data_IF_101891548632
#
_entry.id   IF_101891548632
#
_cell.length_a   1.000
_cell.length_b   1.000
_cell.length_c   1.000
_cell.angle_alpha   90.00
_cell.angle_beta   90.00
_cell.angle_gamma   90.00
#
_symmetry.space_group_name_H-M   'P 1'
#
loop_
_entity.id
_entity.type
_entity.pdbx_description
1 polymer ?
#
# COMPACT_ATOMS: atom_id res chain seq x y z
N UNK A 1 -18.53 8.93 37.36
CA UNK A 1 -17.30 9.05 36.84
C UNK A 1 -17.31 7.61 35.72
N UNK A 2 -16.74 7.58 34.55
CA UNK A 2 -17.26 6.78 33.51
C UNK A 2 -15.50 6.31 33.49
N UNK A 3 -14.66 6.93 33.95
CA UNK A 3 -13.13 6.53 33.49
C UNK A 3 -13.17 5.18 33.86
N UNK A 4 -13.22 4.28 34.30
CA UNK A 4 -12.78 2.65 34.50
C UNK A 4 -13.55 2.39 32.77
N UNK A 5 -14.59 2.35 32.48
CA UNK A 5 -14.97 1.90 31.07
C UNK A 5 -14.27 2.62 29.54
N UNK A 6 -14.77 4.08 29.98
CA UNK A 6 -14.03 4.50 28.95
C UNK A 6 -12.20 4.66 28.76
N UNK A 7 -11.68 4.34 29.51
CA UNK A 7 -10.22 4.02 29.49
C UNK A 7 -10.46 2.55 29.05
N UNK A 8 -11.25 1.51 29.32
CA UNK A 8 -10.66 -0.29 28.77
C UNK A 8 -11.09 0.25 27.22
N UNK A 9 -12.29 1.18 26.89
CA UNK A 9 -13.35 1.48 25.66
C UNK A 9 -11.76 1.95 24.93
N UNK A 10 -11.29 2.75 25.41
CA UNK A 10 -10.06 3.68 24.31
C UNK A 10 -8.98 2.73 24.25
N UNK A 11 -8.43 1.75 25.44
CA UNK A 11 -7.54 1.09 25.12
C UNK A 11 -7.59 0.21 24.01
N UNK A 12 -9.03 -0.37 23.92
CA UNK A 12 -8.88 -1.34 23.21
C UNK A 12 -9.22 -0.59 21.50
N UNK A 13 -9.33 0.61 21.42
CA UNK A 13 -9.24 1.48 20.21
C UNK A 13 -8.50 1.46 20.00
N UNK A 14 -7.35 1.74 20.80
CA UNK A 14 -6.07 2.29 20.30
C UNK A 14 -4.54 0.44 20.07
N UNK A 15 -5.34 -0.66 20.60
CA UNK A 15 -4.69 -1.47 20.05
C UNK A 15 -5.13 -1.86 19.02
N UNK A 16 -6.55 -2.04 18.41
CA UNK A 16 -7.21 -1.94 17.13
C UNK A 16 -6.33 -1.28 16.04
N UNK A 17 -6.16 0.09 16.66
CA UNK A 17 -5.49 1.35 16.04
C UNK A 17 -4.19 0.40 15.32
N UNK A 18 -3.21 0.32 16.60
CA UNK A 18 -1.90 -0.33 16.03
C UNK A 18 -2.24 -1.03 15.00
N UNK A 19 -3.15 -2.23 15.22
CA UNK A 19 -2.84 -3.18 14.45
C UNK A 19 -3.36 -3.08 13.17
N UNK A 20 -4.03 -2.21 12.80
CA UNK A 20 -4.91 -1.53 11.65
C UNK A 20 -3.71 -1.10 10.67
N UNK A 21 -3.37 0.52 11.47
CA UNK A 21 -2.53 1.34 11.03
C UNK A 21 -1.16 0.56 10.53
N UNK A 22 -0.22 -0.63 11.09
CA UNK A 22 0.91 -0.80 10.91
C UNK A 22 1.64 0.76 11.51
N UNK A 23 3.02 0.39 10.65
CA UNK A 23 3.47 1.60 10.82
C UNK A 23 3.37 2.69 10.02
N UNK A 24 3.41 3.89 10.25
CA UNK A 24 3.84 5.04 9.61
C UNK A 24 4.87 4.64 8.68
N UNK A 25 4.93 5.17 7.42
CA UNK A 25 6.05 4.69 6.61
C UNK A 25 6.81 6.36 5.84
N UNK A 26 8.33 6.66 6.43
CA UNK A 26 8.48 7.96 5.83
C UNK A 26 8.85 8.16 4.18
N UNK A 27 8.64 9.12 3.64
CA UNK A 27 9.54 9.20 2.45
C UNK A 27 9.52 10.59 2.54
N UNK A 28 10.75 10.53 1.75
CA UNK A 28 11.56 12.16 1.50
C UNK A 28 11.42 12.43 0.37
N UNK A 29 11.13 13.74 0.02
CA UNK A 29 9.93 13.95 -1.35
C UNK A 29 11.35 14.80 -2.02
N UNK A 30 11.02 15.02 -3.65
CA UNK A 30 12.14 15.43 -4.36
C UNK A 30 12.24 17.41 -3.89
N UNK A 31 11.24 17.70 -3.75
CA UNK A 31 11.00 18.88 -2.47
C UNK A 31 11.94 19.12 -1.71
N UNK A 32 12.42 18.21 -1.08
CA UNK A 32 12.88 17.83 0.19
C UNK A 32 12.25 17.85 1.37
N UNK A 33 10.66 18.14 1.03
CA UNK A 33 9.50 17.94 2.17
C UNK A 33 9.50 16.52 2.29
N UNK A 34 9.54 15.99 3.98
CA UNK A 34 9.53 14.43 4.70
C UNK A 34 7.72 14.72 4.70
N UNK A 35 7.56 13.46 4.57
CA UNK A 35 6.28 13.03 4.62
C UNK A 35 5.93 11.45 5.33
N UNK A 36 4.96 11.41 6.12
CA UNK A 36 4.56 10.19 7.17
C UNK A 36 3.13 9.54 6.77
N UNK A 37 3.45 8.74 5.56
CA UNK A 37 1.82 8.03 5.45
C UNK A 37 1.89 6.77 6.06
N UNK A 38 0.20 6.53 6.37
CA UNK A 38 -0.50 5.19 7.00
C UNK A 38 0.04 4.08 5.58
N UNK A 39 0.48 3.24 5.61
CA UNK A 39 0.11 2.13 4.41
C UNK A 39 -1.39 2.13 3.83
N UNK A 40 -2.38 2.16 4.56
CA UNK A 40 -3.71 2.43 3.48
C UNK A 40 -4.30 3.48 3.75
N UNK A 41 -3.63 4.65 3.19
CA UNK A 41 -3.30 5.62 2.55
C UNK A 41 -2.73 5.84 0.66
N UNK A 42 -1.92 4.64 1.41
CA UNK A 42 -1.09 4.68 -0.39
C UNK A 42 -1.60 4.00 -1.16
N UNK A 43 -1.65 4.36 -2.57
CA UNK A 43 -2.65 3.17 -3.75
C UNK A 43 -1.33 2.28 -4.43
N UNK A 44 -0.47 3.40 -4.94
CA UNK A 44 0.56 2.46 -5.95
C UNK A 44 1.79 3.22 -5.92
N UNK A 45 2.49 2.91 -6.30
CA UNK A 45 3.70 3.86 -6.81
C UNK A 45 4.52 3.22 -8.04
N UNK A 46 4.75 4.47 -8.58
CA UNK A 46 5.07 4.59 -10.27
C UNK A 46 6.60 5.03 -10.82
N UNK A 47 7.25 4.36 -11.47
CA UNK A 47 8.60 4.78 -12.00
C UNK A 47 8.35 5.54 -13.22
N UNK A 48 8.21 6.69 -13.50
CA UNK A 48 8.35 7.53 -14.92
C UNK A 48 9.60 8.48 -14.77
N UNK A 49 9.61 8.38 -16.20
CA UNK A 49 10.69 9.43 -16.71
C UNK A 49 11.95 9.54 -15.39
N UNK A 50 12.54 8.46 -14.50
CA UNK A 50 13.79 9.18 -13.72
C UNK A 50 13.17 9.23 -12.49
N UNK A 51 11.49 9.41 -12.10
CA UNK A 51 10.84 9.93 -11.08
C UNK A 51 10.17 8.62 -10.35
N UNK A 52 9.62 9.06 -9.06
CA UNK A 52 9.21 7.82 -8.69
C UNK A 52 7.79 8.67 -7.69
N UNK A 53 6.37 8.41 -8.70
CA UNK A 53 5.62 9.04 -8.49
C UNK A 53 4.83 8.25 -6.87
N UNK A 54 4.40 8.38 -5.64
CA UNK A 54 3.92 8.15 -4.57
C UNK A 54 1.90 8.49 -4.84
N UNK A 55 1.20 8.04 -5.40
CA UNK A 55 -0.12 7.99 -5.17
C UNK A 55 -1.11 7.65 -4.32
N UNK A 56 -1.33 8.44 -3.37
CA UNK A 56 -2.23 8.71 -2.28
C UNK A 56 -3.28 8.70 -2.38
N UNK A 57 -4.16 8.61 -1.17
CA UNK A 57 -5.25 9.60 -0.70
C UNK A 57 -5.21 10.73 -0.55
N UNK A 58 -4.00 11.43 -0.45
CA UNK A 58 -3.40 12.99 0.13
C UNK A 58 -3.39 13.60 -1.27
N UNK A 59 -2.90 12.83 -2.17
CA UNK A 59 -2.40 13.56 -3.45
C UNK A 59 -1.45 12.54 -4.00
N UNK A 60 -0.73 13.00 -5.19
CA UNK A 60 0.26 12.83 -5.58
C UNK A 60 1.81 13.17 -5.16
N UNK A 61 2.36 12.47 -4.92
CA UNK A 61 4.51 12.93 -4.25
C UNK A 61 5.38 12.53 -4.94
N UNK A 62 6.35 13.25 -5.59
CA UNK A 62 7.51 12.94 -5.92
C UNK A 62 8.45 12.45 -5.19
N UNK A 63 8.83 11.16 -5.06
CA UNK A 63 10.09 10.63 -3.96
C UNK A 63 11.74 10.63 -4.58
N UNK A 64 12.08 10.54 -3.57
CA UNK A 64 13.70 10.51 -4.68
C UNK A 64 14.13 8.93 -4.87
N UNK A 65 13.22 7.70 -4.11
CA UNK A 65 13.79 6.92 -4.31
C UNK A 65 13.52 6.00 -5.11
N UNK A 66 14.20 5.36 -6.30
CA UNK A 66 14.09 4.54 -7.02
C UNK A 66 12.46 3.24 -6.20
N UNK A 67 12.16 2.72 -7.44
CA UNK A 67 11.41 1.43 -6.99
C UNK A 67 12.17 -0.06 -6.39
N UNK A 68 13.10 0.19 -6.88
CA UNK A 68 13.96 -1.00 -6.22
C UNK A 68 14.33 -1.06 -4.82
N UNK A 69 15.04 0.31 -4.61
CA UNK A 69 14.72 1.07 -3.35
C UNK A 69 13.91 0.92 -2.47
N UNK A 70 12.55 0.89 -2.88
CA UNK A 70 11.51 1.15 -2.23
C UNK A 70 11.32 -0.37 -1.98
N UNK A 71 11.50 -1.39 -2.90
CA UNK A 71 10.96 -2.29 -2.21
C UNK A 71 11.14 -2.95 -1.36
N UNK A 72 12.69 -2.28 -1.07
CA UNK A 72 13.51 -2.74 0.31
C UNK A 72 12.73 -2.83 1.47
N UNK A 73 11.97 -1.47 1.41
CA UNK A 73 11.06 -1.18 2.89
C UNK A 73 9.55 -1.02 2.41
N UNK A 74 9.30 -1.16 1.38
CA UNK A 74 7.43 -1.44 1.24
C UNK A 74 7.65 -2.96 0.74
N UNK A 75 7.54 -3.84 2.29
CA UNK A 75 7.26 -5.14 2.06
C UNK A 75 5.94 -5.82 1.60
N UNK A 76 6.32 -7.24 1.47
CA UNK A 76 5.01 -8.11 1.25
C UNK A 76 4.44 -8.77 3.05
N UNK A 77 3.08 -8.74 3.10
CA UNK A 77 2.22 -9.71 1.87
C UNK A 77 1.94 -8.07 1.03
N UNK A 78 1.87 -7.16 2.31
CA UNK A 78 0.69 -6.05 1.18
C UNK A 78 1.44 -5.14 0.25
N UNK A 79 2.62 -4.90 -0.14
CA UNK A 79 3.09 -4.05 -0.90
C UNK A 79 4.15 -4.83 -2.09
N UNK A 80 3.86 -5.36 -3.04
CA UNK A 80 3.73 -6.24 -4.10
C UNK A 80 4.18 -5.45 -5.37
N UNK A 81 5.30 -5.77 -6.22
CA UNK A 81 6.37 -5.31 -7.64
C UNK A 81 5.37 -6.05 -8.12
N UNK A 82 4.44 -5.46 -9.34
CA UNK A 82 3.77 -6.23 -9.95
C UNK A 82 4.02 -5.52 -11.42
N UNK A 83 5.01 -4.87 -11.82
CA UNK A 83 5.35 -4.22 -12.86
C UNK A 83 6.97 -3.53 -12.77
N UNK A 84 7.64 -3.27 -13.91
CA UNK A 84 8.82 -2.74 -13.90
C UNK A 84 8.68 -1.17 -13.15
N UNK A 85 7.43 -0.86 -13.41
CA UNK A 85 7.29 0.35 -12.91
C UNK A 85 6.71 0.77 -12.00
N UNK A 86 5.88 -0.43 -11.36
CA UNK A 86 4.73 -0.14 -10.72
C UNK A 86 5.13 -1.08 -9.06
N UNK A 87 4.67 -0.39 -7.76
CA UNK A 87 4.62 -1.27 -6.37
C UNK A 87 2.84 -1.07 -6.48
N UNK A 88 2.15 -2.18 -6.01
CA UNK A 88 0.99 -1.63 -5.14
C UNK A 88 0.55 -2.06 -3.69
N UNK A 89 -0.31 -1.72 -3.18
CA UNK A 89 -0.62 -1.64 -1.97
C UNK A 89 -1.75 -2.70 -2.30
N UNK A 90 -2.16 -3.85 -1.76
CA UNK A 90 -2.72 -4.70 -2.53
C UNK A 90 -3.96 -4.29 -1.78
N UNK A 91 -4.21 -3.43 -0.28
CA UNK A 91 -5.59 -3.71 -0.14
C UNK A 91 -6.04 -2.27 -0.30
N UNK A 92 -5.46 -1.86 -1.33
CA UNK A 92 -6.51 -1.08 -1.93
C UNK A 92 -6.42 -1.35 -3.17
N UNK A 93 -6.46 -2.59 -4.01
CA UNK A 93 -6.85 -3.07 -4.82
C UNK A 93 -8.10 -3.72 -4.96
N UNK A 94 -9.25 -3.24 -5.68
CA UNK A 94 -10.51 -2.87 -5.77
C UNK A 94 -10.30 -4.67 -6.61
N UNK A 95 -9.89 -4.63 -7.52
CA UNK A 95 -10.33 -5.93 -8.58
C UNK A 95 -8.71 -6.11 -9.20
N UNK A 96 -8.87 -7.56 -9.97
CA UNK A 96 -7.64 -8.04 -10.76
C UNK A 96 -8.88 -8.87 -11.85
N UNK A 97 -8.76 -7.92 -12.94
CA UNK A 97 -9.44 -8.72 -14.46
C UNK A 97 -7.78 -8.33 -15.44
N UNK A 98 -7.91 -10.02 -16.28
CA UNK A 98 -6.87 -9.89 -17.24
C UNK A 98 -6.26 -9.57 -17.20
N UNK A 99 -4.89 -9.27 -16.17
CA UNK A 99 -3.62 -8.42 -16.10
C UNK A 99 -3.93 -7.17 -16.09
N UNK A 100 -4.87 -6.71 -15.29
CA UNK A 100 -4.78 -5.33 -14.89
C UNK A 100 -5.61 -5.28 -13.65
N UNK A 101 -5.13 -4.22 -12.60
CA UNK A 101 -5.26 -4.07 -11.16
C UNK A 101 -6.30 -3.13 -11.29
N UNK A 102 -7.22 -3.15 -11.21
CA UNK A 102 -8.08 -1.82 -10.47
C UNK A 102 -8.27 -1.08 -9.20
N UNK A 103 -7.31 -0.11 -9.00
CA UNK A 103 -7.48 0.72 -7.86
C UNK A 103 -8.39 1.05 -7.25
N UNK A 104 -8.68 1.19 -5.57
CA UNK A 104 -10.07 1.86 -5.25
C UNK A 104 -9.81 3.64 -5.39
N UNK A 105 -9.04 4.01 -5.98
CA UNK A 105 -9.07 5.56 -6.35
C UNK A 105 -9.81 5.51 -7.90
N UNK A 106 -9.69 4.60 -8.62
CA UNK A 106 -10.25 4.52 -10.10
C UNK A 106 -9.04 4.20 -11.30
N UNK A 107 -7.67 4.20 -10.63
CA UNK A 107 -6.69 3.64 -11.82
C UNK A 107 -6.51 2.35 -11.97
N UNK A 108 -6.00 2.51 -12.93
CA UNK A 108 -5.71 0.79 -14.01
C UNK A 108 -4.43 0.89 -13.72
N UNK A 109 -3.47 -0.45 -13.04
CA UNK A 109 -2.54 -0.95 -13.56
C UNK A 109 -2.14 -2.22 -14.27
N UNK A 110 -1.39 -1.84 -15.42
CA UNK A 110 -1.16 -3.50 -16.01
C UNK A 110 -0.19 -4.29 -15.57
N UNK A 111 -0.19 -5.52 -15.33
CA UNK A 111 0.90 -6.19 -14.55
C UNK A 111 1.69 -6.60 -15.72
N UNK A 112 3.21 -6.28 -15.78
CA UNK A 112 3.50 -6.94 -16.75
C UNK A 112 3.78 -8.28 -16.74
N UNK A 113 3.84 -9.08 -18.27
CA UNK A 113 4.11 -10.17 -18.30
C UNK A 113 4.72 -10.85 -17.54
N UNK A 114 6.04 -10.48 -17.01
CA UNK A 114 7.17 -11.42 -16.16
C UNK A 114 6.77 -11.51 -14.57
N UNK A 115 5.91 -10.62 -14.19
CA UNK A 115 5.06 -10.61 -12.92
C UNK A 115 3.69 -11.32 -13.08
N UNK A 116 3.49 -11.25 -14.29
CA UNK A 116 1.82 -12.06 -13.89
C UNK A 116 1.78 -12.88 -13.04
N UNK A 117 2.53 -14.09 -13.27
CA UNK A 117 2.19 -15.59 -12.73
C UNK A 117 2.47 -15.41 -11.07
N UNK A 118 3.26 -14.39 -11.04
CA UNK A 118 3.78 -14.57 -9.18
C UNK A 118 2.41 -13.15 -8.52
N UNK A 119 2.16 -12.32 -9.31
CA UNK A 119 1.62 -11.33 -9.08
C UNK A 119 0.44 -12.06 -8.85
N UNK A 120 -0.42 -12.83 -9.54
CA UNK A 120 -2.00 -13.60 -9.63
C UNK A 120 -1.82 -14.37 -8.40
N UNK A 121 -0.78 -15.48 -8.00
CA UNK A 121 -0.60 -16.01 -6.32
C UNK A 121 -0.17 -15.28 -5.56
N UNK A 122 0.22 -14.16 -5.55
CA UNK A 122 0.55 -13.41 -4.00
C UNK A 122 -0.95 -12.52 -3.66
N UNK A 123 -1.85 -11.80 -4.77
CA UNK A 123 -3.21 -11.33 -4.73
C UNK A 123 -3.83 -12.64 -4.02
N UNK A 124 -3.98 -13.75 -4.62
CA UNK A 124 -5.17 -15.08 -4.61
C UNK A 124 -4.89 -15.28 -3.00
N UNK A 125 -2.95 -15.54 -2.70
CA UNK A 125 -3.23 -15.63 -1.26
C UNK A 125 -3.38 -14.76 -0.37
N UNK A 126 -3.45 -13.27 -1.03
CA UNK A 126 -4.05 -12.30 -0.24
C UNK A 126 -5.80 -11.90 0.05
N UNK A 127 -6.30 -12.36 -0.89
CA UNK A 127 -7.85 -12.19 -1.11
C UNK A 127 -8.25 -13.53 0.14
N UNK A 128 -7.58 -14.56 0.05
CA UNK A 128 -7.85 -15.75 0.90
C UNK A 128 -7.65 -15.20 2.48
N UNK A 129 -6.74 -14.95 2.75
CA UNK A 129 -6.03 -14.82 4.01
C UNK A 129 -6.87 -13.52 4.73
N UNK A 130 -7.89 -12.50 3.53
CA UNK A 130 -9.03 -11.58 4.08
C UNK A 130 -9.61 -12.39 4.51
N UNK A 131 -10.35 -12.91 3.58
CA UNK A 131 -11.42 -14.19 3.71
C UNK A 131 -11.52 -15.03 5.15
N UNK A 132 -9.99 -15.59 5.33
CA UNK A 132 -9.76 -16.72 6.38
C UNK A 132 -10.11 -15.86 7.90
N UNK A 133 -9.83 -14.41 7.33
CA UNK A 133 -9.46 -13.46 8.96
C UNK A 133 -10.93 -12.92 8.97
N UNK A 134 -11.98 -13.12 8.37
CA UNK A 134 -13.23 -12.56 8.45
C UNK A 134 -14.17 -13.30 9.86
#
# INVERSE_FOLDING_TARGET
EQFPDRVGEIFDKILRYREKQKKQIPFLCMNKQMISLSPDDIYYLERTERKTRLVTAWGDYEIKDRLDTCETYLTRPDFLRCHNSYIVYLPNVKEYKKGIFSMKNGDRLTISRAYEKETKAAFTRWVMSQMEGA
#
